data_IF_551347364618
#
_entry.id   IF_551347364618
#
_cell.length_a   1.000
_cell.length_b   1.000
_cell.length_c   1.000
_cell.angle_alpha   90.00
_cell.angle_beta   90.00
_cell.angle_gamma   90.00
#
_symmetry.space_group_name_H-M   'P 1'
#
loop_
_entity.id
_entity.type
_entity.pdbx_description
1 polymer ?
#
# COMPACT_ATOMS: atom_id res chain seq x y z
N UNK A 1 -76.22 15.51 69.52
CA UNK A 1 -74.71 14.62 68.38
C UNK A 1 -76.11 15.03 67.15
N UNK A 2 -75.27 16.08 66.09
CA UNK A 2 -75.58 16.80 65.10
C UNK A 2 -74.89 14.59 64.06
N UNK A 3 -76.14 14.33 63.43
CA UNK A 3 -75.78 13.10 62.73
C UNK A 3 -75.52 13.87 61.59
N UNK A 4 -74.07 13.87 60.84
CA UNK A 4 -73.75 14.27 59.72
C UNK A 4 -74.48 13.75 58.82
N UNK A 5 -74.80 14.35 57.35
CA UNK A 5 -75.93 13.80 56.32
C UNK A 5 -74.75 12.70 55.77
N UNK A 6 -75.17 11.56 55.71
CA UNK A 6 -74.68 10.48 55.03
C UNK A 6 -73.84 10.90 53.01
N UNK A 7 -74.86 11.89 52.42
CA UNK A 7 -74.09 12.74 52.02
C UNK A 7 -72.56 13.58 51.66
N UNK A 8 -73.00 14.20 53.00
CA UNK A 8 -71.13 14.83 53.79
C UNK A 8 -70.01 14.19 54.24
N UNK A 9 -70.51 12.77 54.68
CA UNK A 9 -69.36 11.73 55.15
C UNK A 9 -69.20 11.16 53.59
N UNK A 10 -69.97 10.69 52.57
CA UNK A 10 -69.94 9.88 51.29
C UNK A 10 -68.58 11.54 50.82
N UNK A 11 -68.88 12.58 50.55
CA UNK A 11 -68.17 13.23 49.76
C UNK A 11 -66.00 13.66 50.90
N UNK A 12 -66.32 13.38 51.64
CA UNK A 12 -65.49 13.51 52.78
C UNK A 12 -63.96 12.12 52.64
N UNK A 13 -65.70 11.07 52.18
CA UNK A 13 -64.59 10.03 51.93
C UNK A 13 -63.69 10.39 50.51
N UNK A 14 -64.44 10.71 49.81
CA UNK A 14 -63.63 10.78 48.09
C UNK A 14 -62.81 11.90 48.20
N UNK A 15 -62.63 12.78 48.89
CA UNK A 15 -61.89 13.87 49.29
C UNK A 15 -60.23 13.35 49.87
N UNK A 16 -60.49 12.43 50.52
CA UNK A 16 -59.46 11.44 51.85
C UNK A 16 -59.10 10.10 50.73
N UNK A 17 -59.64 9.55 49.69
CA UNK A 17 -59.39 9.25 48.63
C UNK A 17 -58.63 9.63 47.61
N UNK A 18 -58.95 10.72 47.32
CA UNK A 18 -58.18 11.64 46.04
C UNK A 18 -57.19 11.99 46.82
N UNK A 19 -57.05 12.54 48.13
CA UNK A 19 -55.87 13.11 49.05
C UNK A 19 -54.35 11.66 48.99
N UNK A 20 -55.19 10.71 49.50
CA UNK A 20 -54.56 9.36 49.48
C UNK A 20 -53.45 9.04 48.16
N UNK A 21 -54.95 9.13 47.06
CA UNK A 21 -54.09 8.89 45.66
C UNK A 21 -53.25 9.81 45.08
N UNK A 22 -53.26 11.28 45.60
CA UNK A 22 -52.16 12.10 45.36
C UNK A 22 -50.95 11.60 45.82
N UNK A 23 -50.93 11.72 46.97
CA UNK A 23 -50.10 11.08 47.97
C UNK A 23 -49.20 10.07 47.76
N UNK A 24 -50.22 8.75 47.40
CA UNK A 24 -49.24 8.14 46.62
C UNK A 24 -48.51 8.04 45.81
N UNK A 25 -49.30 8.71 44.66
CA UNK A 25 -48.84 9.73 43.23
C UNK A 25 -47.51 10.32 43.50
N UNK A 26 -47.11 11.23 44.65
CA UNK A 26 -46.05 11.89 44.82
C UNK A 26 -45.23 10.63 45.56
N UNK A 27 -45.64 9.83 46.27
CA UNK A 27 -44.24 9.49 47.34
C UNK A 27 -43.88 8.41 46.79
N UNK A 28 -44.45 7.35 45.55
CA UNK A 28 -43.92 6.49 45.14
C UNK A 28 -44.35 6.17 43.72
N UNK A 29 -44.89 7.18 42.93
CA UNK A 29 -44.93 6.59 41.40
C UNK A 29 -44.11 7.43 40.71
N UNK A 30 -44.00 9.15 41.45
CA UNK A 30 -43.54 10.03 40.39
C UNK A 30 -42.19 9.61 41.15
N UNK A 31 -41.29 9.13 42.14
CA UNK A 31 -39.61 9.14 42.32
C UNK A 31 -39.13 8.11 41.29
N UNK A 32 -40.00 6.81 40.98
CA UNK A 32 -40.00 5.77 40.22
C UNK A 32 -39.81 6.06 38.67
N UNK A 33 -40.65 7.04 38.11
CA UNK A 33 -40.43 7.41 36.66
C UNK A 33 -39.50 9.06 36.39
N UNK A 34 -39.13 9.26 37.80
CA UNK A 34 -38.25 10.25 37.54
C UNK A 34 -36.42 9.47 37.43
N UNK A 35 -36.48 8.07 38.22
CA UNK A 35 -35.44 7.33 38.07
C UNK A 35 -35.52 6.45 37.04
N UNK A 36 -36.29 6.36 36.55
CA UNK A 36 -36.68 5.41 34.64
C UNK A 36 -36.25 6.67 33.60
N UNK A 37 -36.78 7.73 33.86
CA UNK A 37 -36.46 8.57 33.18
C UNK A 37 -34.76 9.23 33.07
N UNK A 38 -34.54 9.25 34.21
CA UNK A 38 -33.01 9.62 33.81
C UNK A 38 -31.92 8.08 33.91
N UNK A 39 -32.54 7.03 34.21
CA UNK A 39 -31.75 5.46 33.97
C UNK A 39 -31.94 5.76 31.77
N UNK A 40 -32.82 6.02 31.34
CA UNK A 40 -33.21 6.26 30.01
C UNK A 40 -32.10 7.42 29.14
N UNK A 41 -32.29 8.72 29.70
CA UNK A 41 -31.19 9.94 29.41
C UNK A 41 -30.33 8.99 28.87
N UNK A 42 -29.44 8.82 30.60
CA UNK A 42 -27.87 8.38 30.73
C UNK A 42 -27.56 7.46 29.85
N UNK A 43 -28.85 6.30 29.11
CA UNK A 43 -28.69 5.20 28.39
C UNK A 43 -28.34 5.33 26.96
N UNK A 44 -29.21 6.30 26.68
CA UNK A 44 -29.43 7.33 25.62
C UNK A 44 -27.87 7.66 24.86
N UNK A 45 -27.15 8.64 26.02
CA UNK A 45 -26.06 9.31 25.59
C UNK A 45 -24.82 8.02 25.22
N UNK A 46 -25.04 7.36 26.52
CA UNK A 46 -23.62 5.67 26.04
C UNK A 46 -24.09 5.56 24.55
N UNK A 47 -25.43 5.11 24.22
CA UNK A 47 -26.06 4.15 23.16
C UNK A 47 -25.21 5.37 21.97
N UNK A 48 -25.63 6.69 22.18
CA UNK A 48 -24.97 7.42 21.08
C UNK A 48 -23.26 7.43 21.08
N UNK A 49 -22.55 7.38 22.01
CA UNK A 49 -21.27 7.18 22.15
C UNK A 49 -20.69 5.58 21.48
N UNK A 50 -21.06 4.74 21.85
CA UNK A 50 -21.11 3.23 21.34
C UNK A 50 -21.40 3.31 20.04
N UNK A 51 -22.33 3.96 19.42
CA UNK A 51 -22.92 4.04 17.89
C UNK A 51 -21.81 4.72 17.19
N UNK A 52 -21.45 5.92 17.86
CA UNK A 52 -20.35 6.41 16.64
C UNK A 52 -18.75 5.67 16.85
N UNK A 53 -18.16 4.61 17.71
CA UNK A 53 -17.39 3.56 18.02
C UNK A 53 -17.46 2.99 16.89
N UNK A 54 -18.72 2.11 17.04
CA UNK A 54 -19.61 1.31 16.16
C UNK A 54 -19.33 1.34 14.63
N UNK A 55 -19.53 2.37 14.38
CA UNK A 55 -19.73 2.52 13.15
C UNK A 55 -18.13 2.60 12.75
N UNK A 56 -17.37 3.76 13.07
CA UNK A 56 -15.75 3.22 12.95
C UNK A 56 -15.10 1.89 13.05
N UNK A 57 -15.54 1.20 13.67
CA UNK A 57 -14.94 -0.69 14.11
C UNK A 57 -15.86 -1.12 12.86
N UNK A 58 -16.75 -0.85 12.53
CA UNK A 58 -17.25 -1.50 11.30
C UNK A 58 -16.51 -1.07 9.76
N UNK A 59 -16.22 0.19 10.10
CA UNK A 59 -15.33 0.54 8.37
C UNK A 59 -14.09 -0.23 8.61
N UNK A 60 -13.63 -0.47 9.31
CA UNK A 60 -12.25 -1.29 9.88
C UNK A 60 -12.48 -2.60 9.52
N UNK A 61 -13.24 -3.51 9.99
CA UNK A 61 -13.57 -4.52 9.30
C UNK A 61 -14.34 -4.89 8.37
N UNK A 62 -14.49 -3.79 7.65
CA UNK A 62 -14.96 -4.23 6.42
C UNK A 62 -13.55 -3.84 5.62
N UNK A 63 -12.53 -3.15 5.82
CA UNK A 63 -11.18 -3.00 5.20
C UNK A 63 -10.82 -4.54 5.17
N UNK A 64 -10.90 -5.45 6.64
CA UNK A 64 -10.12 -6.47 7.05
C UNK A 64 -10.93 -8.01 6.35
N UNK A 65 -11.81 -7.43 5.72
CA UNK A 65 -12.82 -8.75 5.02
C UNK A 65 -12.43 -8.27 3.76
N UNK A 66 -11.90 -7.24 3.23
CA UNK A 66 -11.39 -6.98 1.53
C UNK A 66 -11.00 -7.78 1.02
N UNK A 67 -10.78 -8.33 -0.22
CA UNK A 67 -9.80 -9.21 -0.61
C UNK A 67 -8.35 -8.58 -1.08
N UNK A 68 -8.33 -7.37 -0.82
CA UNK A 68 -7.30 -6.42 -1.63
C UNK A 68 -6.16 -5.96 -0.07
N UNK A 69 -5.04 -6.85 -0.28
CA UNK A 69 -3.87 -6.70 1.03
C UNK A 69 -2.98 -5.23 0.72
N UNK A 70 -2.77 -4.74 1.98
CA UNK A 70 -2.19 -3.92 2.11
C UNK A 70 -0.46 -4.38 1.55
N UNK A 71 -0.21 -3.18 1.04
CA UNK A 71 1.73 -3.55 0.69
C UNK A 71 2.51 -3.92 2.14
N UNK A 72 2.19 -3.48 3.49
CA UNK A 72 2.56 -3.40 4.59
C UNK A 72 1.49 -4.78 5.44
N UNK A 73 1.96 -5.54 5.37
CA UNK A 73 1.19 -6.77 6.26
C UNK A 73 1.18 -6.77 7.57
N UNK A 74 2.11 -6.12 8.23
CA UNK A 74 2.00 -5.69 9.60
C UNK A 74 0.85 -4.96 9.96
N UNK A 75 0.68 -3.83 8.84
CA UNK A 75 -0.76 -3.10 9.02
C UNK A 75 -2.17 -4.23 9.24
N UNK A 76 -2.36 -5.14 8.78
CA UNK A 76 -3.41 -6.39 8.57
C UNK A 76 -3.86 -6.59 10.77
N UNK A 77 -2.61 -7.15 11.16
CA UNK A 77 -2.16 -7.33 12.36
C UNK A 77 -2.47 -6.01 13.52
N UNK A 78 -2.26 -4.92 13.00
CA UNK A 78 -2.39 -3.49 13.70
C UNK A 78 -3.34 -3.13 13.84
N UNK A 79 -4.10 -2.86 12.45
CA UNK A 79 -5.85 -2.89 12.68
C UNK A 79 -6.69 -4.13 13.29
N UNK A 80 -6.32 -5.38 13.03
CA UNK A 80 -6.99 -5.83 13.88
C UNK A 80 -6.77 -6.05 15.32
N UNK A 81 -5.84 -5.56 15.84
CA UNK A 81 -5.66 -5.64 17.79
C UNK A 81 -6.28 -4.00 18.05
N UNK A 82 -6.09 -3.13 17.10
CA UNK A 82 -6.97 -1.74 17.18
C UNK A 82 -8.44 -2.05 17.44
N UNK A 83 -9.09 -2.71 16.50
CA UNK A 83 -10.67 -2.99 16.33
C UNK A 83 -10.90 -4.27 17.83
N UNK A 84 -10.04 -4.78 18.40
CA UNK A 84 -10.42 -5.91 19.32
C UNK A 84 -10.20 -5.21 20.44
N UNK A 85 -9.46 -4.00 20.65
CA UNK A 85 -9.09 -2.74 21.47
C UNK A 85 -10.32 -2.10 21.83
N UNK A 86 -10.93 -1.28 20.70
CA UNK A 86 -11.61 -0.78 20.78
C UNK A 86 -13.07 -1.30 21.15
N UNK A 87 -13.47 -2.53 20.72
CA UNK A 87 -14.81 -3.32 21.23
C UNK A 87 -14.71 -3.53 22.65
N UNK A 88 -13.73 -3.75 23.23
CA UNK A 88 -13.51 -3.81 24.66
C UNK A 88 -13.51 -3.14 25.41
N UNK A 89 -13.08 -1.82 24.95
CA UNK A 89 -13.94 -0.21 25.93
C UNK A 89 -15.70 0.01 25.59
N UNK A 90 -15.79 -0.51 24.84
CA UNK A 90 -17.54 -0.55 24.51
C UNK A 90 -18.53 -0.47 25.99
N UNK A 91 -18.89 0.87 26.26
CA UNK A 91 -19.42 0.68 27.76
C UNK A 91 -20.86 -0.45 27.31
N UNK A 92 -20.97 -1.21 28.33
CA UNK A 92 -22.33 -2.73 28.30
C UNK A 92 -23.09 -1.29 29.15
N UNK A 93 -24.66 -1.71 28.64
CA UNK A 93 -25.55 -0.99 29.14
C UNK A 93 -26.51 -2.11 29.92
N UNK A 94 -26.42 -2.36 31.12
CA UNK A 94 -26.84 -2.99 31.77
C UNK A 94 -28.79 -2.94 31.39
N UNK A 95 -29.34 -4.00 31.71
CA UNK A 95 -30.77 -4.34 32.05
C UNK A 95 -31.67 -3.00 33.20
N UNK A 96 -32.49 -2.61 32.70
CA UNK A 96 -32.94 -1.38 33.87
C UNK A 96 -33.42 -2.69 34.89
N UNK A 97 -33.24 -2.51 36.23
CA UNK A 97 -33.66 -2.75 37.48
C UNK A 97 -35.67 -2.32 37.57
N UNK A 98 -36.06 -2.99 38.81
CA UNK A 98 -37.27 -3.03 39.09
C UNK A 98 -37.62 -2.05 40.15
N UNK A 99 -36.35 -2.02 40.98
CA UNK A 99 -36.90 -1.03 42.11
C UNK A 99 -36.24 0.52 42.33
N UNK A 100 -36.47 1.68 42.51
CA UNK A 100 -36.27 2.07 42.44
C UNK A 100 -34.58 2.90 43.71
N UNK A 101 -34.27 2.34 43.94
CA UNK A 101 -33.30 2.49 44.72
C UNK A 101 -32.37 1.48 43.46
N UNK A 102 -32.08 0.71 42.85
CA UNK A 102 -31.43 0.66 42.16
C UNK A 102 -30.89 0.88 41.28
N UNK A 103 -32.23 1.28 40.08
CA UNK A 103 -32.58 2.40 38.92
C UNK A 103 -31.31 3.78 39.53
N UNK A 104 -31.57 4.15 40.84
CA UNK A 104 -30.77 5.27 40.55
C UNK A 104 -29.46 4.96 41.00
N UNK A 105 -29.04 3.72 41.45
CA UNK A 105 -27.18 2.90 41.87
C UNK A 105 -26.66 2.75 40.39
N UNK A 106 -27.72 2.32 39.56
CA UNK A 106 -27.08 1.68 37.97
C UNK A 106 -27.10 2.91 37.49
N UNK A 107 -27.85 4.60 37.65
CA UNK A 107 -27.84 5.70 37.11
C UNK A 107 -26.57 6.16 37.42
N UNK A 108 -25.86 6.10 38.63
CA UNK A 108 -25.30 6.78 39.53
C UNK A 108 -23.75 6.09 39.31
N UNK A 109 -23.87 5.07 38.60
CA UNK A 109 -22.56 3.84 37.87
C UNK A 109 -22.32 4.31 36.62
N UNK A 110 -23.74 4.56 35.94
CA UNK A 110 -23.47 4.81 34.39
C UNK A 110 -23.12 6.17 34.09
N UNK A 111 -23.50 7.38 35.22
CA UNK A 111 -23.06 8.47 34.89
C UNK A 111 -21.28 9.07 34.44
N UNK A 112 -20.56 8.15 34.67
CA UNK A 112 -19.53 8.38 34.05
C UNK A 112 -19.50 8.89 32.64
N UNK A 113 -18.28 10.14 32.69
CA UNK A 113 -18.15 10.69 31.36
C UNK A 113 -17.88 9.24 30.04
N UNK A 114 -18.33 8.98 29.43
CA UNK A 114 -17.87 8.02 27.80
C UNK A 114 -17.09 9.18 27.04
N UNK A 115 -15.84 9.00 26.93
CA UNK A 115 -15.31 9.65 25.69
C UNK A 115 -14.53 8.22 24.54
N UNK A 116 -14.98 8.40 23.33
CA UNK A 116 -14.02 7.39 22.30
C UNK A 116 -13.45 8.33 21.68
N UNK A 117 -13.63 9.51 21.33
CA UNK A 117 -12.58 10.42 20.85
C UNK A 117 -10.87 9.78 20.27
N UNK A 118 -10.07 9.28 21.31
CA UNK A 118 -9.36 8.27 21.43
C UNK A 118 -9.26 7.12 20.12
N UNK A 119 -10.17 6.68 20.70
CA UNK A 119 -10.21 5.10 19.87
C UNK A 119 -10.05 5.43 19.12
N UNK A 120 -11.62 6.32 18.39
CA UNK A 120 -12.31 6.37 17.09
C UNK A 120 -10.84 7.22 15.88
N UNK A 121 -10.21 7.83 16.82
CA UNK A 121 -8.72 8.60 15.70
C UNK A 121 -8.21 7.58 15.48
N UNK A 122 -7.33 7.04 16.73
CA UNK A 122 -6.81 5.64 16.40
C UNK A 122 -6.96 4.85 15.50
N UNK A 123 -8.28 4.25 15.79
CA UNK A 123 -9.33 3.46 14.57
C UNK A 123 -8.92 4.09 12.72
N UNK A 124 -9.19 5.34 13.10
CA UNK A 124 -9.66 5.81 11.60
C UNK A 124 -7.72 6.40 11.17
N UNK A 125 -6.86 6.88 11.87
CA UNK A 125 -5.83 6.29 11.30
C UNK A 125 -5.26 5.41 10.88
N UNK A 126 -5.87 4.24 11.78
CA UNK A 126 -4.91 3.14 10.88
C UNK A 126 -5.71 2.53 9.76
N UNK A 127 -7.16 2.78 9.57
CA UNK A 127 -7.92 2.61 8.36
C UNK A 127 -7.17 3.00 7.17
N UNK A 128 -6.83 4.69 7.57
CA UNK A 128 -5.93 5.43 6.43
C UNK A 128 -4.89 4.95 5.95
N UNK A 129 -4.26 4.32 7.28
CA UNK A 129 -2.67 3.81 6.71
C UNK A 129 -2.82 2.33 6.20
N UNK A 130 -3.97 1.54 6.20
CA UNK A 130 -4.52 0.41 5.74
C UNK A 130 -4.94 0.35 4.69
N UNK A 131 -5.55 1.40 4.24
CA UNK A 131 -6.14 1.79 2.74
C UNK A 131 -5.16 2.65 1.81
N UNK A 132 -4.34 3.28 2.55
CA UNK A 132 -2.96 3.99 1.37
C UNK A 132 -2.20 2.35 0.97
N UNK A 133 -1.71 1.44 2.09
CA UNK A 133 -0.96 0.27 1.68
C UNK A 133 -1.29 -0.19 0.64
N UNK A 134 -2.71 -0.62 0.62
CA UNK A 134 -3.64 -1.34 -0.49
C UNK A 134 -3.52 -0.70 -1.65
N UNK A 135 -3.77 0.84 -1.50
CA UNK A 135 -3.40 1.44 -2.76
C UNK A 135 -2.23 1.50 -3.73
N UNK A 136 -1.11 1.44 -2.51
CA UNK A 136 0.19 1.63 -2.88
C UNK A 136 0.63 -0.11 -3.59
N UNK A 137 0.04 -1.31 -2.93
CA UNK A 137 0.17 -2.82 -3.41
C UNK A 137 -0.11 -2.74 -4.93
N UNK A 138 -1.64 -1.93 -5.37
CA UNK A 138 -1.79 -1.81 -6.43
C UNK A 138 -1.40 -1.45 -7.73
N UNK A 139 -0.68 -0.12 -7.09
CA UNK A 139 0.14 0.50 -7.89
C UNK A 139 1.04 0.08 -8.70
N UNK A 140 2.19 -0.61 -7.80
CA UNK A 140 2.96 -1.87 -7.91
C UNK A 140 2.68 -3.09 -8.37
N UNK A 141 1.06 -3.72 -8.95
CA UNK A 141 1.07 -4.91 -9.32
C UNK A 141 0.67 -4.71 -10.80
N UNK A 142 1.43 -4.95 -11.72
CA UNK A 142 1.73 -5.12 -13.21
C UNK A 142 1.07 -3.47 -13.64
N UNK A 143 2.08 -1.95 -13.25
CA UNK A 143 1.81 -1.58 -13.57
C UNK A 143 2.09 -0.96 -15.00
N UNK A 144 1.73 -0.37 -15.93
CA UNK A 144 1.58 0.29 -17.01
C UNK A 144 3.30 0.80 -17.46
N UNK A 145 3.98 1.03 -18.84
CA UNK A 145 5.24 1.30 -19.13
C UNK A 145 5.21 3.00 -18.18
N UNK A 146 3.81 3.31 -19.28
CA UNK A 146 3.97 5.38 -18.99
C UNK A 146 3.38 5.46 -17.36
N UNK A 147 2.92 4.49 -16.86
CA UNK A 147 2.88 4.69 -15.56
C UNK A 147 4.37 5.11 -14.72
N UNK A 148 5.26 3.96 -15.14
CA UNK A 148 6.59 3.69 -14.70
C UNK A 148 7.55 4.82 -15.02
N UNK A 149 7.69 5.41 -16.63
CA UNK A 149 8.07 6.08 -17.11
C UNK A 149 8.05 7.68 -16.05
N UNK A 150 6.47 7.84 -15.68
CA UNK A 150 6.10 9.19 -15.30
C UNK A 150 6.62 9.22 -14.21
N UNK A 151 6.86 8.04 -13.63
CA UNK A 151 7.42 8.33 -11.87
C UNK A 151 9.05 8.14 -11.81
N UNK A 152 9.62 7.63 -13.00
CA UNK A 152 11.50 7.67 -12.98
C UNK A 152 11.70 9.23 -13.58
N UNK A 153 10.54 10.10 -14.01
CA UNK A 153 11.15 11.56 -14.69
C UNK A 153 10.95 12.59 -13.72
N UNK A 154 10.36 12.00 -12.60
CA UNK A 154 10.63 12.77 -11.30
C UNK A 154 11.81 12.42 -10.49
N UNK A 155 12.48 11.78 -10.65
CA UNK A 155 13.94 11.88 -10.25
C UNK A 155 14.57 12.37 -10.60
N UNK A 156 15.54 13.07 -9.92
CA UNK A 156 16.16 14.80 -10.01
C UNK A 156 17.58 14.36 -11.07
N UNK A 157 17.65 12.98 -10.58
CA UNK A 157 19.34 12.09 -11.30
C UNK A 157 19.11 11.62 -12.33
N UNK A 158 17.50 11.16 -12.64
CA UNK A 158 17.60 10.53 -14.07
C UNK A 158 17.34 11.41 -15.19
N UNK A 159 17.92 11.26 -16.02
CA UNK A 159 18.14 12.62 -17.40
C UNK A 159 17.29 12.13 -18.70
N UNK A 160 17.63 10.90 -18.99
CA UNK A 160 16.47 9.84 -19.73
C UNK A 160 15.55 8.91 -19.42
N UNK A 161 14.57 8.50 -20.62
CA UNK A 161 13.36 7.51 -19.79
C UNK A 161 13.20 7.22 -21.49
N UNK A 162 13.30 5.56 -21.16
CA UNK A 162 13.34 5.31 -22.80
C UNK A 162 12.00 3.61 -22.24
N UNK A 163 10.63 3.24 -22.73
CA UNK A 163 10.21 1.89 -22.93
C UNK A 163 10.90 0.90 -23.90
N UNK A 164 11.12 -0.13 -24.11
CA UNK A 164 11.53 -1.13 -24.54
C UNK A 164 9.79 -1.24 -25.42
N UNK A 165 9.64 -1.66 -26.50
CA UNK A 165 9.11 -2.03 -27.77
C UNK A 165 9.63 -3.65 -28.21
N UNK A 166 8.77 -4.33 -28.53
CA UNK A 166 9.04 -5.61 -28.92
C UNK A 166 10.16 -5.61 -29.87
N UNK A 167 9.95 -4.35 -30.83
CA UNK A 167 11.47 -4.73 -32.05
C UNK A 167 12.44 -4.46 -31.46
N UNK A 168 12.33 -3.73 -30.48
CA UNK A 168 13.59 -3.17 -29.74
C UNK A 168 14.28 -3.96 -28.16
N UNK A 169 13.72 -4.73 -27.60
CA UNK A 169 13.91 -5.34 -26.88
C UNK A 169 14.94 -6.19 -26.80
N UNK A 170 16.20 -6.14 -26.34
CA UNK A 170 17.43 -6.77 -26.28
C UNK A 170 16.97 -7.87 -25.70
N UNK A 171 16.30 -8.40 -24.92
CA UNK A 171 16.16 -10.04 -24.41
C UNK A 171 15.12 -10.74 -24.91
N UNK A 172 14.65 -10.15 -25.80
CA UNK A 172 13.08 -10.55 -26.73
C UNK A 172 11.92 -11.22 -25.68
N UNK A 173 12.02 -10.51 -24.66
CA UNK A 173 11.26 -10.87 -23.43
C UNK A 173 9.67 -10.43 -23.62
N UNK A 174 9.80 -8.80 -24.15
CA UNK A 174 8.34 -8.30 -23.59
C UNK A 174 7.18 -9.15 -24.11
N UNK A 175 5.77 -8.80 -23.61
CA UNK A 175 4.80 -9.66 -23.56
C UNK A 175 5.24 -11.04 -24.01
N UNK A 176 6.17 -12.16 -23.68
CA UNK A 176 6.22 -13.32 -23.58
C UNK A 176 5.31 -13.92 -22.42
N UNK A 177 5.25 -15.37 -22.75
CA UNK A 177 4.87 -15.80 -21.32
C UNK A 177 5.78 -16.19 -20.12
N UNK A 178 5.45 -16.14 -18.95
CA UNK A 178 6.36 -15.52 -17.96
C UNK A 178 7.45 -14.68 -17.71
N UNK A 179 7.33 -13.44 -19.15
CA UNK A 179 8.81 -12.36 -18.89
C UNK A 179 7.40 -11.43 -18.56
N UNK A 180 8.60 -10.39 -18.84
CA UNK A 180 7.45 -8.63 -18.25
C UNK A 180 6.63 -8.37 -19.31
N UNK A 181 6.11 -7.91 -18.85
CA UNK A 181 4.74 -6.90 -19.85
C UNK A 181 5.20 -5.54 -20.23
N UNK A 182 6.22 -5.00 -19.26
CA UNK A 182 6.81 -3.69 -19.69
C UNK A 182 8.29 -3.89 -19.13
N UNK A 183 9.36 -2.82 -19.97
CA UNK A 183 10.63 -2.18 -19.08
C UNK A 183 11.17 -1.88 -19.73
N UNK A 184 11.21 -0.59 -18.68
CA UNK A 184 11.71 0.91 -18.78
C UNK A 184 13.14 0.96 -18.54
N UNK A 185 13.76 1.36 -19.34
CA UNK A 185 15.24 1.77 -19.53
C UNK A 185 15.32 3.04 -19.00
N UNK A 186 16.73 3.52 -18.18
CA UNK A 186 16.65 5.07 -17.77
C UNK A 186 17.97 5.08 -17.44
N UNK A 187 18.59 6.19 -17.67
CA UNK A 187 19.98 7.14 -17.13
C UNK A 187 20.08 8.05 -16.67
N UNK A 188 21.17 7.49 -15.77
CA UNK A 188 21.26 8.19 -14.53
C UNK A 188 22.75 9.27 -14.73
N UNK A 189 22.63 10.67 -13.83
CA UNK A 189 23.72 11.48 -14.15
C UNK A 189 24.77 10.90 -13.09
N UNK A 190 24.70 10.13 -12.23
CA UNK A 190 25.78 9.50 -11.50
C UNK A 190 26.98 8.73 -12.13
N UNK A 191 25.58 8.19 -13.02
CA UNK A 191 26.89 7.36 -14.70
C UNK A 191 27.67 7.93 -14.88
N UNK A 192 28.88 8.02 -14.83
CA UNK A 192 30.15 9.14 -15.48
C UNK A 192 30.73 7.87 -16.84
N UNK A 193 30.82 7.30 -17.06
CA UNK A 193 31.98 6.33 -17.84
C UNK A 193 30.38 6.56 -19.11
N UNK A 194 31.52 6.44 -20.03
CA UNK A 194 30.20 6.15 -21.33
C UNK A 194 29.75 5.04 -22.05
N UNK A 195 28.70 4.84 -21.85
CA UNK A 195 27.52 3.69 -22.37
C UNK A 195 27.52 3.82 -24.32
N UNK A 196 27.71 2.68 -24.38
CA UNK A 196 27.42 2.26 -26.01
C UNK A 196 26.26 1.65 -26.59
N UNK A 197 25.26 2.55 -27.32
CA UNK A 197 24.39 2.38 -27.62
C UNK A 197 23.66 2.75 -28.26
N UNK A 198 22.75 2.89 -29.68
CA UNK A 198 22.11 3.98 -30.46
C UNK A 198 20.81 4.60 -29.69
N UNK A 199 20.39 4.40 -28.61
CA UNK A 199 19.24 4.17 -27.73
C UNK A 199 19.92 3.92 -26.20
N UNK A 200 18.75 4.74 -25.59
CA UNK A 200 18.36 4.17 -24.28
C UNK A 200 18.06 2.72 -23.99
N UNK A 201 17.55 1.69 -24.72
CA UNK A 201 17.46 0.51 -24.96
C UNK A 201 18.42 -0.50 -25.18
N UNK A 202 19.26 0.40 -26.34
CA UNK A 202 20.21 -0.31 -26.28
C UNK A 202 21.53 -0.29 -25.46
N UNK A 203 21.57 0.95 -24.71
CA UNK A 203 22.21 1.13 -24.03
C UNK A 203 22.48 0.03 -22.67
N UNK A 204 21.22 -0.17 -22.77
CA UNK A 204 20.92 -1.45 -21.31
C UNK A 204 20.58 -0.94 -19.74
N UNK A 205 21.15 -1.81 -18.94
CA UNK A 205 21.25 -1.16 -17.74
C UNK A 205 22.12 -0.73 -17.50
N UNK A 206 23.35 0.02 -18.15
CA UNK A 206 24.71 0.23 -17.78
C UNK A 206 24.62 1.58 -17.63
N UNK A 207 23.62 2.56 -18.63
CA UNK A 207 23.23 3.79 -18.94
C UNK A 207 22.70 4.15 -17.33
N UNK A 208 22.07 3.64 -16.56
CA UNK A 208 21.61 3.79 -14.95
C UNK A 208 20.55 2.80 -14.57
N UNK A 209 19.60 1.89 -15.55
CA UNK A 209 18.67 0.75 -15.06
C UNK A 209 18.26 0.78 -15.87
N UNK A 210 17.04 -0.57 -15.25
CA UNK A 210 15.40 -0.72 -15.80
C UNK A 210 14.95 -0.92 -15.14
N UNK A 211 13.30 -0.82 -15.00
CA UNK A 211 12.32 -0.82 -14.22
C UNK A 211 11.58 -2.34 -15.27
N UNK A 212 11.61 -3.47 -14.66
CA UNK A 212 11.04 -4.74 -15.98
C UNK A 212 9.38 -4.85 -14.64
N UNK A 213 8.72 -4.81 -15.13
CA UNK A 213 6.71 -5.52 -15.12
C UNK A 213 6.80 -6.80 -14.96
N UNK A 214 6.45 -7.35 -14.37
CA UNK A 214 5.47 -8.47 -14.37
C UNK A 214 3.86 -9.06 -14.30
N UNK A 215 3.91 -10.19 -14.64
CA UNK A 215 2.52 -10.02 -14.93
C UNK A 215 1.79 -10.87 -13.30
N UNK A 216 2.58 -11.31 -12.71
CA UNK A 216 2.53 -11.95 -11.63
C UNK A 216 3.98 -11.61 -10.57
N UNK A 217 3.54 -11.78 -9.32
CA UNK A 217 4.77 -11.78 -8.68
C UNK A 217 5.55 -12.72 -8.35
N UNK A 218 5.35 -13.77 -8.69
CA UNK A 218 6.02 -15.40 -9.07
C UNK A 218 7.16 -15.44 -10.73
N UNK A 219 6.80 -14.46 -11.38
CA UNK A 219 7.41 -14.38 -12.14
C UNK A 219 8.31 -13.37 -12.14
N UNK A 220 8.27 -12.45 -11.39
CA UNK A 220 9.36 -11.00 -11.01
C UNK A 220 10.15 -11.73 -10.41
N UNK A 221 9.50 -13.03 -8.90
CA UNK A 221 10.72 -13.42 -8.25
C UNK A 221 11.69 -14.74 -9.39
N UNK A 222 11.28 -15.37 -10.10
CA UNK A 222 11.74 -16.27 -10.97
C UNK A 222 13.57 -15.30 -11.61
N UNK A 223 12.96 -13.95 -12.27
CA UNK A 223 13.65 -13.31 -12.87
C UNK A 223 14.97 -12.91 -12.07
N UNK A 224 14.32 -12.23 -10.73
CA UNK A 224 15.36 -11.94 -9.84
C UNK A 224 16.01 -13.12 -9.34
N UNK A 225 15.62 -14.08 -9.22
CA UNK A 225 16.39 -15.59 -8.94
C UNK A 225 17.87 -15.44 -9.70
N UNK A 226 16.50 -15.58 -11.23
CA UNK A 226 18.10 -15.56 -12.40
C UNK A 226 19.39 -14.83 -12.20
N UNK A 227 18.88 -13.29 -11.71
CA UNK A 227 19.78 -12.22 -11.95
C UNK A 227 20.71 -12.61 -10.66
N UNK A 228 20.87 -12.81 -9.38
CA UNK A 228 20.86 -13.80 -8.14
C UNK A 228 22.05 -14.36 -8.38
N UNK A 229 21.94 -15.12 -9.40
CA UNK A 229 22.93 -16.49 -9.94
C UNK A 229 24.27 -15.72 -10.19
N UNK A 230 24.17 -14.71 -10.73
CA UNK A 230 25.22 -13.46 -11.12
C UNK A 230 26.16 -13.12 -9.91
N UNK A 231 25.03 -13.10 -9.22
CA UNK A 231 25.75 -11.90 -7.86
C UNK A 231 27.23 -12.33 -7.26
N UNK A 232 28.35 -11.44 -7.34
CA UNK A 232 29.37 -12.06 -7.00
C UNK A 232 30.48 -12.67 -7.66
N UNK A 233 29.70 -12.72 -9.14
CA UNK A 233 31.01 -13.83 -9.95
C UNK A 233 31.59 -12.54 -10.37
N UNK A 234 32.84 -13.00 -10.67
CA UNK A 234 33.97 -12.21 -11.10
C UNK A 234 33.59 -12.09 -12.68
N UNK A 235 32.54 -11.78 -13.30
CA UNK A 235 32.33 -11.70 -14.99
C UNK A 235 32.11 -10.70 -15.36
N UNK A 236 32.10 -10.71 -16.49
CA UNK A 236 31.85 -9.46 -17.98
C UNK A 236 29.98 -9.40 -17.50
N UNK A 237 30.13 -10.07 -17.15
CA UNK A 237 27.79 -10.18 -16.44
C UNK A 237 27.75 -9.94 -15.31
N UNK A 238 27.88 -8.23 -15.02
CA UNK A 238 27.30 -7.93 -13.73
C UNK A 238 26.42 -7.46 -14.01
N UNK A 239 25.10 -7.88 -13.15
CA UNK A 239 23.61 -7.66 -12.89
C UNK A 239 23.13 -6.18 -12.32
N UNK A 240 24.28 -5.38 -11.81
CA UNK A 240 24.21 -4.78 -11.01
C UNK A 240 23.29 -4.85 -9.30
N UNK A 241 22.56 -3.97 -8.72
CA UNK A 241 21.60 -4.02 -8.10
C UNK A 241 20.28 -4.55 -8.73
N UNK A 242 19.31 -5.41 -8.25
CA UNK A 242 17.90 -5.85 -8.31
C UNK A 242 17.50 -6.02 -7.15
N UNK A 243 16.13 -5.85 -7.06
CA UNK A 243 15.11 -5.86 -5.79
C UNK A 243 13.68 -6.00 -6.59
N UNK A 244 13.05 -6.66 -5.88
CA UNK A 244 11.49 -7.29 -6.46
C UNK A 244 10.56 -5.73 -5.61
N UNK A 245 9.57 -5.52 -5.75
CA UNK A 245 8.52 -4.65 -5.71
C UNK A 245 7.19 -5.68 -6.21
N UNK A 246 6.36 -6.18 -5.56
CA UNK A 246 5.29 -6.62 -6.23
C UNK A 246 5.50 -7.58 -7.25
N UNK A 247 5.03 -7.00 -8.13
CA UNK A 247 5.75 -7.36 -9.43
C UNK A 247 6.54 -6.69 -10.20
N UNK A 248 7.18 -6.11 -10.16
CA UNK A 248 7.91 -5.52 -10.75
C UNK A 248 9.62 -5.20 -10.01
N UNK A 249 10.44 -5.28 -10.74
CA UNK A 249 12.34 -5.75 -10.33
C UNK A 249 12.60 -4.27 -10.99
N UNK A 250 13.40 -4.38 -10.00
CA UNK A 250 14.39 -2.58 -10.13
C UNK A 250 15.53 -2.79 -10.17
N UNK A 251 16.49 -2.76 -11.08
CA UNK A 251 17.72 -2.65 -11.28
C UNK A 251 18.60 -2.18 -11.88
N UNK A 252 19.65 -1.50 -11.35
CA UNK A 252 19.97 -0.42 -11.28
C UNK A 252 22.14 -0.91 -11.58
N UNK A 253 22.43 0.34 -12.15
CA UNK A 253 23.99 -0.20 -13.20
C UNK A 253 24.71 -0.62 -12.02
N UNK A 254 25.69 -1.62 -12.85
CA UNK A 254 27.13 -2.02 -11.81
C UNK A 254 27.86 -0.97 -11.89
N UNK A 255 28.19 -0.38 -12.31
CA UNK A 255 29.24 0.84 -12.11
C UNK A 255 29.03 2.16 -11.25
N UNK A 256 27.59 2.25 -10.68
CA UNK A 256 26.93 2.43 -9.43
C UNK A 256 27.76 2.25 -8.00
N UNK A 257 28.10 2.35 -7.42
CA UNK A 257 28.83 2.48 -6.29
C UNK A 257 27.43 1.54 -5.48
N UNK A 258 27.92 0.36 -4.44
CA UNK A 258 26.41 0.12 -3.44
C UNK A 258 25.30 0.69 -3.15
N UNK A 259 26.15 2.12 -2.43
CA UNK A 259 25.18 3.28 -2.03
C UNK A 259 24.35 4.05 -2.60
N UNK A 260 24.97 4.51 -3.95
CA UNK A 260 24.24 4.94 -4.84
C UNK A 260 23.45 3.79 -5.78
N UNK A 261 23.82 2.64 -5.91
CA UNK A 261 22.56 2.06 -6.05
C UNK A 261 21.63 1.39 -5.65
N UNK A 262 21.87 1.50 -3.84
CA UNK A 262 20.48 1.49 -2.58
C UNK A 262 19.71 2.57 -2.87
N UNK A 263 20.63 4.00 -2.92
CA UNK A 263 19.70 4.76 -2.58
C UNK A 263 18.96 5.30 -3.97
N UNK A 264 19.28 5.20 -5.44
CA UNK A 264 18.79 5.50 -6.31
C UNK A 264 17.49 4.14 -6.46
N UNK A 265 17.82 3.19 -5.86
CA UNK A 265 16.47 2.21 -6.14
C UNK A 265 15.57 2.32 -4.82
N UNK A 266 15.77 3.11 -3.67
CA UNK A 266 15.20 3.63 -2.56
C UNK A 266 14.13 4.60 -3.47
N UNK A 267 14.72 5.57 -4.20
CA UNK A 267 13.84 6.59 -4.75
C UNK A 267 12.78 6.29 -5.79
N UNK A 268 13.72 5.41 -6.18
CA UNK A 268 12.43 4.68 -7.59
C UNK A 268 11.06 4.15 -7.27
N UNK A 269 11.71 3.06 -5.98
CA UNK A 269 10.30 2.58 -5.08
C UNK A 269 9.77 3.36 -4.47
N UNK A 270 9.99 4.62 -4.14
CA UNK A 270 9.09 5.51 -3.29
C UNK A 270 8.16 6.21 -4.26
N UNK A 271 8.65 6.52 -5.50
CA UNK A 271 8.13 6.92 -6.58
C UNK A 271 7.29 6.19 -6.72
N UNK A 272 7.57 5.16 -6.98
CA UNK A 272 6.22 3.80 -7.50
C UNK A 272 5.02 3.59 -6.96
N UNK A 273 5.52 3.96 -5.51
CA UNK A 273 4.23 3.51 -4.36
C UNK A 273 3.92 4.80 -3.76
N UNK A 274 4.24 5.83 -4.27
CA UNK A 274 3.66 7.40 -4.36
C UNK A 274 2.29 7.80 -4.09
N UNK A 275 1.24 7.77 -3.44
CA UNK A 275 0.18 8.34 -3.56
C UNK A 275 -0.17 9.93 -4.02
N UNK A 276 -0.46 9.96 -5.17
CA UNK A 276 -1.31 11.26 -5.48
C UNK A 276 -2.49 11.30 -5.31
N UNK A 277 -2.68 12.95 -4.73
CA UNK A 277 -3.81 13.23 -4.47
C UNK A 277 -4.83 13.49 -6.44
N UNK A 278 -5.66 12.94 -6.69
CA UNK A 278 -5.96 13.88 -8.12
C UNK A 278 -7.46 14.98 -8.09
N UNK A 279 -6.88 15.61 -6.54
CA UNK A 279 -7.40 17.12 -6.54
C UNK A 279 -6.40 17.88 -7.01
N UNK A 280 -4.85 17.84 -7.82
CA UNK A 280 -4.49 18.87 -8.64
C UNK A 280 -4.83 18.82 -9.95
N UNK A 281 -5.51 18.06 -10.51
CA UNK A 281 -5.88 18.39 -11.86
C UNK A 281 -7.09 19.59 -12.19
N UNK A 282 -7.71 19.78 -11.29
CA UNK A 282 -9.19 20.16 -11.23
C UNK A 282 -8.99 22.17 -10.82
N UNK A 283 -8.03 22.35 -10.59
CA UNK A 283 -8.12 24.22 -10.62
C UNK A 283 -7.35 24.69 -12.06
N UNK A 284 -7.07 24.28 -13.06
CA UNK A 284 -6.47 24.84 -14.10
C UNK A 284 -7.32 25.01 -15.31
N UNK A 285 -8.79 25.04 -15.50
CA UNK A 285 -9.60 25.52 -16.64
C UNK A 285 -10.95 25.85 -15.73
N UNK A 286 -10.79 27.41 -15.78
CA UNK A 286 -11.78 28.23 -15.98
C UNK A 286 -11.53 29.90 -15.96
N UNK A 287 -10.90 30.06 -16.89
CA UNK A 287 -10.98 31.53 -17.93
C UNK A 287 -10.39 31.64 -19.23
N UNK A 288 -11.87 31.53 -20.14
CA UNK A 288 -12.11 31.80 -21.47
C UNK A 288 -13.34 32.15 -21.60
N UNK A 289 -13.70 33.51 -21.85
CA UNK A 289 -14.56 34.09 -22.59
C UNK A 289 -15.23 33.81 -23.95
N UNK A 290 -17.15 33.53 -24.05
CA UNK A 290 -17.66 33.02 -24.90
C UNK A 290 -16.76 34.18 -26.47
N UNK A 291 -17.07 33.70 -27.23
CA UNK A 291 -17.27 33.86 -28.54
C UNK A 291 -17.60 33.11 -29.64
N UNK A 292 -19.04 33.29 -30.13
CA UNK A 292 -19.57 32.55 -31.18
C UNK A 292 -19.18 32.40 -32.27
N UNK A 293 -19.31 31.45 -33.25
CA UNK A 293 -19.53 31.47 -34.72
C UNK A 293 -19.63 30.16 -35.11
N UNK A 294 -20.28 29.51 -36.24
CA UNK A 294 -21.05 28.42 -36.52
C UNK A 294 -20.95 28.88 -38.40
N UNK A 295 -21.78 28.01 -39.30
CA UNK A 295 -20.93 26.64 -39.44
C UNK A 295 -20.43 26.97 -40.67
N UNK A 296 -20.37 25.75 -41.41
CA UNK A 296 -20.58 24.98 -43.02
C UNK A 296 -19.39 24.23 -43.22
N UNK A 297 -19.59 23.20 -43.25
CA UNK A 297 -20.11 22.16 -44.91
C UNK A 297 -19.02 21.94 -45.80
N UNK A 298 -18.94 20.19 -46.12
CA UNK A 298 -19.00 19.91 -47.26
C UNK A 298 -17.71 19.12 -47.83
N UNK A 299 -17.36 18.34 -47.52
CA UNK A 299 -18.08 17.26 -48.69
C UNK A 299 -16.75 16.17 -49.54
N UNK A 300 -16.80 14.95 -49.26
CA UNK A 300 -16.33 14.01 -50.73
C UNK A 300 -14.82 14.19 -51.29
N UNK A 301 -14.11 13.10 -51.63
CA UNK A 301 -14.73 11.94 -51.91
C UNK A 301 -12.94 11.22 -52.44
N UNK A 302 -13.00 10.05 -52.27
CA UNK A 302 -12.61 8.46 -53.03
C UNK A 302 -12.15 8.56 -54.32
N UNK A 303 -11.17 7.56 -53.99
CA UNK A 303 -10.42 6.93 -55.49
C UNK A 303 -9.21 5.81 -55.37
N UNK A 304 -9.25 4.81 -54.89
CA UNK A 304 -8.95 3.35 -54.97
C UNK A 304 -8.28 2.95 -56.40
N UNK A 305 -7.47 2.22 -56.46
CA UNK A 305 -6.34 1.30 -57.45
C UNK A 305 -5.61 1.54 -57.72
N UNK A 306 -4.82 0.14 -58.22
CA UNK A 306 -4.79 -0.74 -58.29
C UNK A 306 -3.43 -1.73 -58.42
N UNK A 307 -3.31 -2.55 -57.49
CA UNK A 307 -2.50 -4.43 -58.24
C UNK A 307 -1.24 -4.20 -58.84
N UNK A 308 -0.74 -4.75 -58.19
CA UNK A 308 -0.06 -6.06 -59.25
C UNK A 308 1.22 -7.07 -58.59
N UNK A 309 1.39 -7.77 -57.92
CA UNK A 309 1.64 -9.12 -58.49
C UNK A 309 3.13 -9.08 -59.46
N UNK A 310 4.21 -9.66 -58.82
CA UNK A 310 4.88 -10.92 -59.37
C UNK A 310 6.11 -11.52 -58.69
N UNK A 311 5.67 -12.70 -58.55
CA UNK A 311 6.24 -13.97 -57.83
C UNK A 311 7.84 -14.33 -58.82
N UNK A 312 8.34 -14.71 -58.22
CA UNK A 312 9.43 -16.08 -58.46
C UNK A 312 10.16 -16.64 -57.39
N UNK A 313 10.19 -17.42 -56.99
CA UNK A 313 10.74 -18.67 -56.43
C UNK A 313 12.15 -18.82 -56.86
N UNK A 314 13.29 -19.50 -55.74
CA UNK A 314 13.93 -20.26 -56.31
C UNK A 314 14.58 -21.12 -55.34
N UNK A 315 14.21 -22.18 -54.79
CA UNK A 315 14.79 -23.26 -54.16
C UNK A 315 16.22 -23.33 -54.06
N UNK A 316 17.03 -24.03 -53.19
CA UNK A 316 18.24 -24.95 -52.68
C UNK A 316 18.12 -25.17 -51.57
N UNK A 317 17.55 -26.37 -51.83
CA UNK A 317 18.13 -27.54 -50.87
C UNK A 317 19.81 -27.67 -50.44
N UNK A 318 19.88 -28.07 -48.66
CA UNK A 318 21.11 -29.23 -48.50
C UNK A 318 21.33 -29.26 -46.94
N UNK A 319 21.06 -30.59 -46.44
CA UNK A 319 21.69 -30.86 -45.75
C UNK A 319 21.75 -30.33 -44.16
N UNK A 320 21.04 -30.59 -43.09
CA UNK A 320 21.60 -31.74 -42.02
C UNK A 320 22.58 -31.61 -41.59
N UNK A 321 22.23 -31.16 -40.27
CA UNK A 321 22.96 -31.18 -38.39
C UNK A 321 22.24 -31.16 -37.76
N UNK A 322 21.90 -32.43 -37.11
CA UNK A 322 21.64 -32.43 -35.53
C UNK A 322 22.65 -31.85 -34.69
N UNK A 323 21.38 -31.28 -33.47
CA UNK A 323 22.07 -30.84 -32.58
C UNK A 323 22.28 -31.67 -31.56
N UNK A 324 23.49 -32.18 -31.11
CA UNK A 324 23.96 -32.86 -29.99
C UNK A 324 23.93 -33.00 -28.60
N UNK A 325 23.17 -32.95 -27.62
CA UNK A 325 22.54 -32.74 -26.80
C UNK A 325 24.18 -32.96 -25.43
N UNK A 326 24.46 -31.74 -24.84
CA UNK A 326 25.22 -32.05 -23.63
C UNK A 326 24.46 -32.66 -22.93
N UNK A 327 25.80 -33.42 -22.51
CA UNK A 327 25.49 -34.63 -21.12
C UNK A 327 25.08 -33.73 -19.57
N UNK A 328 24.18 -34.39 -18.66
CA UNK A 328 24.19 -33.95 -17.59
C UNK A 328 25.54 -34.11 -17.01
N UNK A 329 26.20 -32.95 -15.91
CA UNK A 329 27.18 -32.78 -15.22
C UNK A 329 27.01 -32.65 -13.73
N UNK A 330 27.49 -34.03 -13.58
CA UNK A 330 27.39 -34.31 -12.30
C UNK A 330 27.63 -33.40 -11.04
N UNK A 331 26.58 -33.32 -10.25
CA UNK A 331 27.05 -32.48 -8.70
C UNK A 331 28.27 -32.41 -8.06
N UNK A 332 29.03 -31.38 -8.50
CA UNK A 332 29.96 -31.47 -7.33
C UNK A 332 29.76 -30.31 -6.54
N UNK A 333 29.79 -31.05 -4.91
CA UNK A 333 28.88 -30.48 -3.99
C UNK A 333 30.18 -29.03 -3.53
N UNK A 334 28.83 -28.36 -3.63
CA UNK A 334 29.37 -26.85 -3.02
C UNK A 334 29.58 -26.99 -1.57
N UNK A 335 30.13 -26.23 -1.24
CA UNK A 335 30.23 -26.40 1.22
C UNK A 335 29.20 -25.35 1.86
N UNK A 336 28.30 -26.37 2.30
CA UNK A 336 27.30 -26.03 3.00
C UNK A 336 27.37 -24.29 3.89
N UNK A 337 28.60 -23.61 3.71
CA UNK A 337 28.70 -22.92 4.48
C UNK A 337 28.30 -21.50 3.99
N UNK A 338 27.91 -21.12 2.93
CA UNK A 338 27.40 -20.18 1.86
C UNK A 338 26.12 -20.12 1.48
N UNK A 339 25.25 -20.99 2.11
CA UNK A 339 23.40 -20.94 2.36
C UNK A 339 23.17 -19.45 3.24
N UNK A 340 23.91 -18.75 3.68
CA UNK A 340 23.10 -17.90 4.35
C UNK A 340 21.96 -16.96 3.24
N UNK A 341 20.71 -17.68 3.12
CA UNK A 341 19.40 -17.11 2.39
C UNK A 341 19.83 -15.33 2.67
N UNK A 342 19.79 -15.34 1.39
CA UNK A 342 19.73 -13.52 1.75
C UNK A 342 18.22 -13.40 1.45
N UNK A 343 17.36 -13.03 2.79
CA UNK A 343 16.20 -12.80 2.54
C UNK A 343 16.37 -11.48 1.47
N UNK A 344 15.47 -11.88 0.68
CA UNK A 344 14.80 -10.42 0.04
C UNK A 344 14.03 -9.18 0.71
N UNK A 345 14.78 -8.04 0.64
CA UNK A 345 14.29 -7.07 1.74
C UNK A 345 13.13 -6.89 1.26
N UNK A 346 12.14 -7.37 1.39
CA UNK A 346 10.52 -6.63 0.96
C UNK A 346 10.97 -4.68 2.12
N UNK A 347 11.23 -4.13 0.85
CA UNK A 347 11.35 -2.51 1.00
C UNK A 347 10.06 -2.16 1.58
N UNK A 348 9.73 -2.13 2.56
CA UNK A 348 8.50 -0.83 3.20
C UNK A 348 9.22 0.42 3.48
N UNK A 349 8.94 1.88 3.10
CA UNK A 349 9.28 3.14 3.56
C UNK A 349 8.98 3.37 5.50
N UNK A 350 9.47 2.12 6.00
CA UNK A 350 9.71 2.64 7.16
C UNK A 350 10.73 2.22 8.45
N UNK A 351 11.69 3.56 7.75
CA UNK A 351 12.41 4.24 8.29
C UNK A 351 12.04 4.69 9.54
N UNK A 352 12.14 5.01 10.27
CA UNK A 352 12.04 5.48 11.78
C UNK A 352 12.42 7.30 11.92
N UNK A 353 12.15 7.86 12.71
CA UNK A 353 12.30 8.97 12.86
C UNK A 353 14.32 9.00 13.23
N UNK A 354 14.68 7.61 13.88
CA UNK A 354 15.91 7.41 14.37
C UNK A 354 17.13 6.18 13.15
N UNK A 355 16.00 5.96 12.29
CA UNK A 355 16.72 5.66 10.51
C UNK A 355 17.29 4.54 10.90
N UNK A 356 16.02 3.39 12.14
CA UNK A 356 16.17 2.01 11.87
C UNK A 356 14.82 1.94 11.15
N UNK A 357 15.54 1.24 9.97
CA UNK A 357 14.57 -0.23 9.30
C UNK A 357 13.86 -0.86 9.89
N UNK A 358 12.88 -0.67 10.34
CA UNK A 358 11.59 -1.71 10.98
C UNK A 358 11.22 -3.17 10.28
N UNK A 359 11.53 -3.43 8.71
CA UNK A 359 11.57 -4.25 8.19
C UNK A 359 12.53 -5.51 7.96
N UNK A 360 13.75 -4.17 7.95
CA UNK A 360 15.31 -5.20 8.03
C UNK A 360 16.08 -5.38 9.44
N UNK A 361 15.32 -5.18 10.21
CA UNK A 361 15.63 -5.18 11.78
C UNK A 361 17.03 -4.33 11.99
N UNK A 362 17.60 -3.56 10.84
CA UNK A 362 18.99 -2.81 11.11
C UNK A 362 18.85 -1.33 10.72
N UNK A 363 19.65 -0.65 11.18
CA UNK A 363 20.08 0.55 11.04
C UNK A 363 20.67 1.06 9.55
N UNK A 364 19.83 2.16 8.67
CA UNK A 364 20.40 2.46 7.63
C UNK A 364 21.98 2.86 7.56
N UNK A 365 22.41 3.27 9.22
CA UNK A 365 23.34 3.33 9.22
C UNK A 365 24.77 2.69 9.84
N UNK A 366 24.41 1.41 10.13
CA UNK A 366 24.95 0.03 9.93
C UNK A 366 25.22 -0.52 8.95
N UNK A 367 23.96 -0.33 7.87
CA UNK A 367 24.62 -1.21 6.48
C UNK A 367 25.31 -0.14 5.82
N UNK A 368 25.04 1.25 5.66
CA UNK A 368 26.10 1.89 5.47
C UNK A 368 27.46 1.86 5.77
N UNK A 369 27.64 1.70 6.96
CA UNK A 369 29.26 1.07 7.71
C UNK A 369 29.42 -0.28 7.21
N UNK A 370 29.04 -1.14 6.91
CA UNK A 370 29.13 -2.21 6.91
C UNK A 370 29.64 -1.98 4.78
N UNK A 371 29.09 -1.49 4.40
CA UNK A 371 29.27 -1.12 3.08
C UNK A 371 30.57 -0.78 2.68
N UNK A 372 31.09 0.27 3.51
CA UNK A 372 32.02 0.89 3.68
C UNK A 372 33.74 0.56 4.11
N UNK A 373 33.45 -0.50 5.46
CA UNK A 373 34.37 -1.38 5.91
C UNK A 373 34.65 -2.92 4.44
N UNK A 374 33.31 -2.67 3.68
CA UNK A 374 33.69 -3.71 3.13
C UNK A 374 34.66 -3.05 1.20
N UNK A 375 34.73 -2.09 1.22
CA UNK A 375 35.58 -1.64 0.48
C UNK A 375 37.19 -1.17 1.31
N UNK A 376 36.80 -0.83 1.93
CA UNK A 376 38.37 -0.54 2.81
C UNK A 376 39.00 -2.22 3.25
N UNK A 377 38.59 -3.00 3.15
CA UNK A 377 39.35 -4.39 3.19
C UNK A 377 39.52 -5.04 1.91
N UNK A 378 39.30 -4.63 0.42
CA UNK A 378 39.11 -4.62 -0.78
C UNK A 378 40.32 -3.89 -1.52
N UNK A 379 40.96 -3.15 -1.02
CA UNK A 379 41.98 -2.34 -1.46
C UNK A 379 43.25 -2.89 -1.35
N UNK A 380 44.14 -3.18 -2.59
CA UNK A 380 45.30 -3.85 -2.40
C UNK A 380 46.09 -2.50 -1.80
N UNK A 381 47.06 -3.51 -0.88
CA UNK A 381 47.78 -2.92 -0.38
C UNK A 381 49.00 -2.39 -0.87
N UNK A 382 49.22 -1.07 -1.75
CA UNK A 382 50.39 -0.60 -2.04
C UNK A 382 51.73 -1.03 -1.09
N UNK A 383 52.09 -2.02 -0.94
CA UNK A 383 53.74 -2.02 -0.24
C UNK A 383 54.51 -1.19 -1.55
N UNK A 384 54.58 -0.32 -1.18
CA UNK A 384 56.20 0.86 -1.66
C UNK A 384 57.41 0.10 -1.37
N UNK A 385 58.07 -0.81 -2.42
CA UNK A 385 59.55 -1.26 -1.72
C UNK A 385 60.17 -0.21 -2.19
N UNK A 386 61.30 0.94 -1.05
CA UNK A 386 62.41 1.15 -1.46
C UNK A 386 63.38 0.74 -1.11
N UNK A 387 64.10 0.31 -2.47
CA UNK A 387 65.41 -0.04 -2.32
C UNK A 387 66.22 0.23 -3.84
#
# INVERSE_FOLDING_TARGET
MKRISTKKSAIISLIALFCFGIGYYVLAISPHQRAVQSFNEVTAKIQKENRSLEETIKVSKKLLSSKDKPLDEKLTVELKNEVSTAEKKKQVIPKIKKKTSDINKQVKSLKKPINYTTEIKELQDKNQKYSTSVKQLKQITNPSNTFVESRLKEIDTISDVQSATEDNDPNQGLNKQGSYTAAVYFSDNEVTNPVAGADLVAKGTDAGGCVEVYKTAEDAKKRNDYLSAFDGLPTVINPGSHYIYGTVVIRVAASLTASQQNALTQKIYEKLIEIKDDNTSKNTSKTETSSSTQPSSSSSSSTQATVSESAQSNTNTVAGSTPTTPAQQQDAGVPESSKETRVNPEFHSNIDENGYNTLLGVYVQDMIDQANNYHATTEPSSSGSSE
#
